data_IF_665870259413
#
_entry.id   IF_665870259413
#
_cell.length_a   1.000
_cell.length_b   1.000
_cell.length_c   1.000
_cell.angle_alpha   90.00
_cell.angle_beta   90.00
_cell.angle_gamma   90.00
#
_symmetry.space_group_name_H-M   'P 1'
#
loop_
_entity.id
_entity.type
_entity.pdbx_description
1 polymer ?
#
# COMPACT_ATOMS: atom_id res chain seq x y z
N UNK A 1 -11.05 23.49 0.68
CA UNK A 1 -10.54 22.24 0.05
C UNK A 1 -9.90 21.91 -0.72
N UNK A 2 -10.09 22.93 -2.03
CA UNK A 2 -9.83 21.98 -3.08
C UNK A 2 -7.66 22.08 -3.13
N UNK A 3 -7.27 23.07 -1.78
CA UNK A 3 -5.73 22.85 -1.29
C UNK A 3 -5.59 22.43 -0.70
N UNK A 4 -6.19 21.45 0.44
CA UNK A 4 -5.99 20.99 1.46
C UNK A 4 -5.72 19.03 1.16
N UNK A 5 -6.73 18.70 0.08
CA UNK A 5 -6.44 17.54 -0.35
C UNK A 5 -5.20 17.35 -1.31
N UNK A 6 -4.73 17.97 -2.55
CA UNK A 6 -3.09 17.90 -2.73
C UNK A 6 -2.34 18.56 -1.46
N UNK A 7 -2.49 19.24 -0.67
CA UNK A 7 -1.18 19.61 0.25
C UNK A 7 -0.76 18.00 1.55
N UNK A 8 -2.12 17.54 1.63
CA UNK A 8 -2.04 16.14 2.03
C UNK A 8 -1.46 15.27 1.45
N UNK A 9 -1.60 14.86 0.30
CA UNK A 9 -1.49 14.23 -0.65
C UNK A 9 0.09 14.69 -0.87
N UNK A 10 0.84 15.33 -1.16
CA UNK A 10 2.15 15.87 -1.17
C UNK A 10 2.75 15.30 0.14
N UNK A 11 2.13 15.41 1.30
CA UNK A 11 2.55 15.74 2.76
C UNK A 11 3.13 13.97 2.96
N UNK A 12 1.87 13.27 2.48
CA UNK A 12 1.94 11.99 2.30
C UNK A 12 2.82 11.12 1.69
N UNK A 13 3.52 11.88 0.00
CA UNK A 13 4.14 11.44 -0.66
C UNK A 13 5.72 11.73 -0.21
N UNK A 14 5.77 12.62 0.47
CA UNK A 14 7.07 13.33 0.97
C UNK A 14 7.25 12.25 1.75
N UNK A 15 6.54 11.70 3.14
CA UNK A 15 6.54 10.98 4.38
C UNK A 15 6.97 9.37 3.65
N UNK A 16 6.19 9.18 2.46
CA UNK A 16 6.47 7.75 2.13
C UNK A 16 7.69 7.79 1.23
N UNK A 17 7.98 9.04 0.65
CA UNK A 17 9.52 9.38 -0.23
C UNK A 17 10.77 8.95 1.20
N UNK A 18 10.55 9.62 1.93
CA UNK A 18 12.02 9.26 2.80
C UNK A 18 11.96 8.15 3.80
N UNK A 19 10.40 7.54 3.69
CA UNK A 19 10.87 6.15 4.36
C UNK A 19 11.23 5.24 3.56
N UNK A 20 10.79 5.22 2.29
CA UNK A 20 11.94 4.13 1.35
C UNK A 20 12.92 4.61 0.63
N UNK A 21 12.86 5.66 0.09
CA UNK A 21 14.14 6.49 -0.78
C UNK A 21 13.77 5.79 -1.68
N UNK A 22 12.40 5.28 -2.25
CA UNK A 22 12.12 4.77 -3.79
C UNK A 22 10.82 5.83 -4.17
N UNK A 23 10.82 6.48 -5.09
CA UNK A 23 10.18 6.92 -5.86
C UNK A 23 8.41 5.91 -6.60
N UNK A 24 9.17 4.74 -7.11
CA UNK A 24 8.49 3.80 -7.08
C UNK A 24 7.29 3.00 -5.87
N UNK A 25 8.02 3.11 -5.03
CA UNK A 25 7.59 1.99 -3.87
C UNK A 25 6.64 2.68 -3.39
N UNK A 26 6.29 4.16 -2.88
CA UNK A 26 6.18 5.29 -2.61
C UNK A 26 4.76 5.65 -3.69
N UNK A 27 4.85 5.68 -4.95
CA UNK A 27 3.65 5.71 -6.21
C UNK A 27 2.77 3.87 -6.18
N UNK A 28 3.41 3.06 -5.31
CA UNK A 28 2.60 1.91 -5.31
C UNK A 28 1.40 1.60 -4.12
N UNK A 29 2.31 2.41 -3.03
CA UNK A 29 1.40 2.57 -1.60
C UNK A 29 0.58 3.70 -1.78
N UNK A 30 0.44 4.52 -2.58
CA UNK A 30 0.13 5.85 -3.14
C UNK A 30 -1.41 5.15 -3.85
N UNK A 31 -0.97 4.36 -4.79
CA UNK A 31 -2.03 4.13 -5.48
C UNK A 31 -3.21 2.99 -4.65
N UNK A 32 -3.20 2.51 -3.37
CA UNK A 32 -3.67 2.08 -2.60
C UNK A 32 -4.81 2.94 -2.25
N UNK A 33 -4.49 4.00 -1.52
CA UNK A 33 -5.28 5.26 -1.20
C UNK A 33 -6.87 5.34 -2.16
N UNK A 34 -6.67 5.36 -3.40
CA UNK A 34 -8.09 5.51 -4.41
C UNK A 34 -8.63 4.01 -4.35
N UNK A 35 -8.24 2.93 -3.97
CA UNK A 35 -8.86 2.26 -3.72
C UNK A 35 -9.48 1.86 -2.68
N UNK A 36 -9.31 2.00 -1.85
CA UNK A 36 -9.05 1.70 -0.42
C UNK A 36 -10.75 3.10 -0.25
N UNK A 37 -10.60 4.29 -0.96
CA UNK A 37 -11.92 5.47 -1.04
C UNK A 37 -12.94 4.91 -1.82
N UNK A 38 -12.15 4.13 -3.11
CA UNK A 38 -13.59 3.87 -3.97
C UNK A 38 -14.22 2.48 -3.24
N UNK A 39 -13.95 1.32 -2.83
CA UNK A 39 -13.87 0.40 -1.97
C UNK A 39 -15.06 0.96 -0.57
N UNK A 40 -14.78 1.84 -0.04
CA UNK A 40 -15.74 2.31 0.90
C UNK A 40 -16.87 3.26 0.66
N UNK A 41 -16.99 3.93 -0.41
CA UNK A 41 -17.90 4.34 -1.07
C UNK A 41 -18.99 3.42 -1.88
N UNK A 42 -18.57 2.66 -2.14
CA UNK A 42 -19.02 1.74 -3.04
C UNK A 42 -19.88 0.57 -2.42
N UNK A 43 -19.22 0.09 -1.17
CA UNK A 43 -19.87 -0.46 0.21
C UNK A 43 -21.12 0.05 0.79
N UNK A 44 -20.76 1.79 1.18
CA UNK A 44 -22.07 2.13 1.90
C UNK A 44 -22.88 2.59 0.74
N UNK A 45 -22.83 2.96 0.08
CA UNK A 45 -23.93 2.92 -1.65
C UNK A 45 -24.70 1.75 -1.90
N UNK A 46 -23.75 0.54 -1.58
CA UNK A 46 -24.60 -0.61 -1.48
C UNK A 46 -25.24 -1.14 0.14
N UNK A 47 -24.81 -0.40 0.97
CA UNK A 47 -25.58 -0.82 1.91
C UNK A 47 -27.04 0.49 2.09
N UNK A 48 -26.69 1.15 1.76
CA UNK A 48 -28.12 2.67 1.72
C UNK A 48 -27.27 3.21 2.81
N UNK A 49 -26.05 3.55 3.11
CA UNK A 49 -25.87 4.52 4.34
C UNK A 49 -25.40 5.67 3.98
N UNK A 50 -26.11 6.58 4.76
CA UNK A 50 -25.65 8.34 4.74
C UNK A 50 -24.01 8.75 4.94
N UNK A 51 -23.67 9.42 4.24
CA UNK A 51 -22.29 10.01 4.65
C UNK A 51 -22.13 10.73 5.58
N UNK A 52 -22.05 10.17 7.30
CA UNK A 52 -22.23 10.95 8.80
C UNK A 52 -20.36 11.24 9.19
N UNK A 53 -20.66 12.42 9.83
CA UNK A 53 -19.39 12.68 10.64
C UNK A 53 -18.61 10.86 10.76
N UNK A 54 -19.60 10.10 11.48
CA UNK A 54 -18.37 8.73 11.82
C UNK A 54 -17.72 8.03 10.64
N UNK A 55 -18.82 8.30 9.52
CA UNK A 55 -18.52 7.43 8.15
C UNK A 55 -17.48 8.21 7.86
N UNK A 56 -17.12 9.00 7.96
CA UNK A 56 -15.88 9.91 6.75
C UNK A 56 -14.74 9.57 8.08
N UNK A 57 -14.70 9.46 9.32
CA UNK A 57 -13.79 8.87 10.46
C UNK A 57 -13.15 7.74 9.80
N UNK A 58 -14.28 7.03 9.55
CA UNK A 58 -14.04 5.23 9.20
C UNK A 58 -13.16 5.75 7.70
N UNK A 59 -13.38 5.92 6.71
CA UNK A 59 -12.68 6.01 5.82
C UNK A 59 -11.60 6.64 5.79
N UNK A 60 -11.11 7.64 6.77
CA UNK A 60 -9.63 7.77 6.99
C UNK A 60 -9.19 6.92 7.74
N UNK A 61 -9.23 6.03 8.75
CA UNK A 61 -8.70 5.23 9.16
C UNK A 61 -8.86 3.78 8.21
N UNK A 62 -9.90 3.49 7.15
CA UNK A 62 -9.19 2.37 6.12
C UNK A 62 -8.54 3.01 5.01
N UNK A 63 -8.58 4.15 4.67
CA UNK A 63 -7.34 4.71 4.45
C UNK A 63 -5.71 4.30 4.99
N UNK A 64 -5.78 5.00 6.13
CA UNK A 64 -3.96 4.65 7.00
C UNK A 64 -4.46 2.77 6.75
N UNK A 65 -5.13 2.37 7.07
CA UNK A 65 -4.64 0.54 7.16
C UNK A 65 -4.54 0.25 5.66
N UNK A 66 -5.03 0.86 4.52
CA UNK A 66 -4.67 0.68 3.35
C UNK A 66 -3.02 0.75 3.26
N UNK A 67 -2.70 2.37 3.61
CA UNK A 67 -1.60 2.71 3.22
C UNK A 67 -0.57 1.92 4.13
N UNK A 68 -0.88 1.53 5.42
CA UNK A 68 0.16 0.44 6.22
C UNK A 68 0.27 -0.99 5.87
N UNK A 69 -1.07 -1.38 4.59
CA UNK A 69 -0.52 -2.78 4.59
C UNK A 69 0.32 -2.61 3.21
N UNK A 70 -0.06 -1.91 2.41
CA UNK A 70 0.87 -1.08 0.97
C UNK A 70 2.13 -1.64 1.78
N UNK A 71 2.45 -0.32 2.54
CA UNK A 71 3.84 -0.22 2.48
C UNK A 71 4.22 -1.40 3.24
N UNK A 72 4.06 -1.92 4.04
CA UNK A 72 5.14 -3.45 4.60
C UNK A 72 4.76 -4.79 3.61
N UNK A 73 3.74 -4.70 2.41
CA UNK A 73 3.84 -5.61 1.26
C UNK A 73 5.35 -4.75 0.41
N UNK A 74 5.43 -3.62 0.21
CA UNK A 74 6.53 -3.49 -0.62
C UNK A 74 7.91 -4.00 0.26
N UNK A 75 7.77 -3.41 1.75
CA UNK A 75 8.91 -3.81 2.46
C UNK A 75 9.53 -5.03 2.39
N UNK A 76 8.55 -6.04 2.30
CA UNK A 76 8.93 -8.02 2.29
C UNK A 76 9.30 -7.99 1.02
N UNK A 77 8.94 -7.77 -0.17
CA UNK A 77 9.15 -7.34 -1.73
C UNK A 77 10.63 -7.49 -2.04
N UNK A 78 10.96 -6.15 -1.01
CA UNK A 78 12.17 -5.46 -1.16
C UNK A 78 13.21 -6.46 -0.41
N UNK A 79 12.79 -6.64 0.39
CA UNK A 79 14.00 -7.67 1.43
C UNK A 79 14.41 -9.22 0.76
N UNK A 80 13.04 -9.77 0.45
CA UNK A 80 13.24 -10.95 -0.54
C UNK A 80 14.13 -10.88 -1.45
N UNK A 81 13.55 -9.76 -2.16
CA UNK A 81 15.17 -9.11 -3.09
C UNK A 81 16.40 -8.97 -3.24
N UNK A 82 16.25 -8.24 -2.17
CA UNK A 82 18.24 -7.88 -1.59
C UNK A 82 18.60 -9.17 -1.05
N UNK A 83 17.81 -10.14 -0.39
CA UNK A 83 18.11 -10.98 0.01
C UNK A 83 19.10 -12.37 -0.81
N UNK A 84 17.89 -12.42 -1.93
CA UNK A 84 18.96 -12.76 -3.13
C UNK A 84 19.40 -12.40 -4.21
N UNK A 85 19.72 -11.14 -4.18
CA UNK A 85 20.90 -10.24 -4.88
C UNK A 85 22.35 -10.74 -3.74
N UNK A 86 21.87 -10.14 -2.80
CA UNK A 86 23.46 -10.78 -2.07
C UNK A 86 23.58 -12.16 -1.92
N UNK A 87 22.73 -13.00 -2.12
CA UNK A 87 23.47 -14.07 -2.25
C UNK A 87 23.73 -14.72 -3.96
N UNK A 88 23.61 -13.33 -4.90
CA UNK A 88 24.47 -13.68 -6.14
C UNK A 88 23.22 -14.71 -7.17
N UNK A 89 21.54 -14.63 -6.94
CA UNK A 89 20.89 -15.67 -7.37
C UNK A 89 19.94 -14.94 -8.35
N UNK A 90 20.27 -13.76 -8.56
CA UNK A 90 19.45 -12.83 -9.56
C UNK A 90 20.53 -12.79 -10.87
N UNK A 91 19.94 -14.27 -11.41
CA UNK A 91 20.39 -13.64 -13.44
C UNK A 91 19.83 -13.28 -13.93
N UNK A 92 18.24 -13.70 -14.04
CA UNK A 92 17.39 -13.26 -14.99
C UNK A 92 16.00 -12.40 -14.29
N UNK A 93 15.12 -12.33 -15.11
CA UNK A 93 13.96 -11.51 -15.22
C UNK A 93 12.96 -12.40 -14.06
N UNK A 94 12.98 -13.77 -14.54
CA UNK A 94 12.26 -14.70 -13.78
C UNK A 94 12.70 -14.75 -12.14
N UNK A 95 14.10 -15.02 -12.02
CA UNK A 95 14.77 -14.86 -10.41
C UNK A 95 14.10 -13.70 -9.59
N UNK A 96 13.73 -12.51 -10.35
CA UNK A 96 13.33 -11.58 -9.47
C UNK A 96 11.89 -11.82 -9.68
N UNK A 97 10.77 -12.25 -10.75
CA UNK A 97 9.79 -12.65 -10.21
C UNK A 97 9.65 -13.54 -9.05
N UNK A 98 10.43 -14.28 -9.48
CA UNK A 98 10.32 -16.00 -8.18
C UNK A 98 11.15 -14.91 -6.72
N UNK A 99 11.75 -14.06 -6.58
CA UNK A 99 12.40 -13.56 -5.50
C UNK A 99 10.80 -13.18 -4.79
N UNK A 100 10.53 -12.00 -5.79
CA UNK A 100 8.84 -10.64 -5.21
C UNK A 100 8.26 -11.74 -4.73
N UNK A 101 7.45 -13.00 -5.61
CA UNK A 101 6.99 -14.20 -5.51
C UNK A 101 7.05 -15.18 -3.69
N UNK A 102 7.94 -15.04 -3.65
CA UNK A 102 8.62 -15.74 -2.23
C UNK A 102 8.23 -15.08 -1.24
N UNK A 103 8.35 -13.49 -0.95
CA UNK A 103 8.43 -12.54 -0.29
C UNK A 103 6.93 -12.16 -0.27
N UNK A 104 5.98 -12.68 -1.50
CA UNK A 104 4.90 -12.17 -1.16
C UNK A 104 3.92 -12.93 -0.48
N UNK A 105 4.09 -14.61 -0.64
CA UNK A 105 3.59 -15.76 -0.08
C UNK A 105 3.65 -15.65 1.80
N UNK A 106 5.20 -15.20 1.84
CA UNK A 106 5.08 -14.79 3.30
C UNK A 106 4.31 -13.80 3.85
N UNK A 107 3.33 -12.90 3.02
CA UNK A 107 2.44 -12.06 3.69
C UNK A 107 1.13 -12.74 3.67
N UNK A 108 1.10 -13.21 2.60
CA UNK A 108 -0.54 -13.70 2.26
C UNK A 108 -0.96 -14.86 3.68
N UNK A 109 0.08 -14.96 4.63
CA UNK A 109 -1.03 -15.76 5.46
C UNK A 109 -1.17 -14.24 6.45
N UNK A 110 -0.35 -13.63 6.97
CA UNK A 110 -1.12 -12.82 7.79
C UNK A 110 -2.14 -11.44 7.43
N UNK A 111 -2.19 -11.16 5.98
CA UNK A 111 -2.65 -10.93 5.72
C UNK A 111 -3.99 -11.26 5.33
N UNK A 112 -4.04 -12.71 5.57
CA UNK A 112 -5.56 -13.60 5.86
C UNK A 112 -6.22 -13.32 6.51
N UNK A 113 -5.22 -13.36 8.05
CA UNK A 113 -5.40 -13.49 9.19
C UNK A 113 -6.14 -11.89 9.97
N UNK A 114 -5.18 -10.51 9.43
CA UNK A 114 -5.56 -9.32 9.76
C UNK A 114 -6.78 -8.99 8.61
#
# INVERSE_FOLDING_TARGET
>A
MRILVPLTLVIVLLLLYMNFGNLAQSLIVLCSVPFALVGSIWLMALLHYNLSTAAWVGIIALVGLAAQTGVVMVVYCDSAYHKRKREGRIRDLDDIVEATLEGSVQRVRPKLMT
#
